data_IF_380497744178
#
_entry.id   IF_380497744178
#
_cell.length_a   1.000
_cell.length_b   1.000
_cell.length_c   1.000
_cell.angle_alpha   90.00
_cell.angle_beta   90.00
_cell.angle_gamma   90.00
#
_symmetry.space_group_name_H-M   'P 1'
#
loop_
_entity.id
_entity.type
_entity.pdbx_description
1 polymer ?
#
# COMPACT_ATOMS: atom_id res chain seq x y z
N UNK A 1 14.39 12.98 3.48
CA UNK A 1 14.46 13.93 3.86
C UNK A 1 14.10 14.14 5.37
N UNK A 2 14.83 14.54 6.18
CA UNK A 2 14.30 14.01 8.18
C UNK A 2 13.73 15.07 8.31
N UNK A 3 12.48 15.33 8.81
CA UNK A 3 11.49 15.75 9.98
C UNK A 3 12.42 15.90 11.33
N UNK A 4 11.95 16.49 12.25
CA UNK A 4 12.00 16.03 13.76
C UNK A 4 10.92 15.53 14.34
N UNK A 5 10.29 14.31 13.30
CA UNK A 5 9.13 13.46 13.75
C UNK A 5 9.05 12.37 12.56
N UNK A 6 7.83 11.77 13.28
CA UNK A 6 7.73 10.01 12.37
C UNK A 6 7.47 10.59 10.72
N UNK A 7 7.97 10.34 10.02
CA UNK A 7 7.82 10.44 8.55
C UNK A 7 8.07 8.89 8.11
N UNK A 8 6.91 8.60 7.64
CA UNK A 8 6.54 7.21 7.01
C UNK A 8 6.21 7.15 5.35
N UNK A 9 7.29 6.46 4.41
CA UNK A 9 6.71 6.47 3.45
C UNK A 9 6.63 4.73 2.77
N UNK A 10 6.33 4.59 1.43
CA UNK A 10 6.22 3.63 1.02
C UNK A 10 5.38 2.46 1.74
N UNK A 11 4.78 3.20 2.31
CA UNK A 11 3.33 2.11 3.13
C UNK A 11 2.61 1.36 1.62
N UNK A 12 2.95 -0.09 1.92
CA UNK A 12 2.23 -1.24 1.05
C UNK A 12 1.50 -2.18 1.54
N UNK A 13 0.43 -2.14 0.70
CA UNK A 13 -0.13 -2.61 -0.43
C UNK A 13 -0.50 -0.34 -0.79
N UNK A 14 -0.37 0.15 -1.60
CA UNK A 14 -0.40 1.54 -2.17
C UNK A 14 -2.15 1.98 -1.84
N UNK A 15 -2.73 2.98 -1.59
CA UNK A 15 -4.18 3.28 -1.66
C UNK A 15 -4.70 3.04 -3.34
N UNK A 16 -4.04 2.93 -3.93
CA UNK A 16 -5.03 2.72 -5.92
C UNK A 16 -4.98 1.78 -5.60
N UNK A 17 -4.39 0.49 -4.98
CA UNK A 17 -4.21 -0.74 -4.89
C UNK A 17 -5.46 -1.48 -3.57
N UNK A 18 -5.98 -0.86 -3.12
CA UNK A 18 -6.83 -0.90 -1.57
C UNK A 18 -5.87 -1.06 -0.88
N UNK A 19 -4.84 -0.88 -0.85
CA UNK A 19 -4.32 -0.99 0.63
C UNK A 19 -4.88 -0.47 1.88
N UNK A 20 -4.27 -0.81 3.12
CA UNK A 20 -4.76 -0.84 4.30
C UNK A 20 -4.90 1.19 4.04
N UNK A 21 -3.82 1.69 3.41
CA UNK A 21 -4.59 3.66 3.71
C UNK A 21 -5.70 3.96 2.77
N UNK A 22 -5.92 3.09 2.07
CA UNK A 22 -7.09 3.66 1.40
C UNK A 22 -8.53 3.74 2.07
N UNK A 23 -8.78 3.09 3.08
CA UNK A 23 -9.54 2.91 3.76
C UNK A 23 -9.63 3.84 5.16
N UNK A 24 -8.63 3.98 5.57
CA UNK A 24 -8.60 5.40 6.82
C UNK A 24 -9.54 6.50 6.27
N UNK A 25 -10.22 7.40 7.47
CA UNK A 25 -11.24 8.00 7.19
C UNK A 25 -10.42 9.35 8.34
N UNK A 26 -10.84 10.52 8.15
CA UNK A 26 -10.84 11.61 8.93
C UNK A 26 -11.24 11.25 10.69
N UNK A 27 -10.78 11.03 11.83
CA UNK A 27 -10.56 10.82 12.88
C UNK A 27 -10.87 9.68 13.29
N UNK A 28 -9.90 8.84 12.44
CA UNK A 28 -9.60 7.33 12.47
C UNK A 28 -8.35 7.65 13.60
N UNK A 29 -8.05 6.79 14.83
CA UNK A 29 -6.91 6.83 15.39
C UNK A 29 -5.84 5.74 14.48
N UNK A 30 -4.34 6.23 15.01
CA UNK A 30 -3.03 5.81 13.99
C UNK A 30 -2.19 5.35 14.95
N UNK A 31 -1.90 4.32 15.39
CA UNK A 31 -1.11 3.92 16.36
C UNK A 31 0.56 3.74 15.53
N UNK A 32 1.64 4.35 16.22
CA UNK A 32 3.10 4.24 15.91
C UNK A 32 3.55 3.64 16.89
N UNK A 33 4.25 2.65 16.85
CA UNK A 33 5.20 1.98 17.58
C UNK A 33 6.17 1.84 17.24
N UNK A 34 7.27 2.36 16.50
CA UNK A 34 8.67 2.15 16.39
C UNK A 34 9.41 1.64 17.21
N UNK A 35 8.85 0.66 18.62
CA UNK A 35 9.73 -0.22 19.06
C UNK A 35 9.44 -1.68 18.45
N UNK A 36 8.19 -1.80 18.52
CA UNK A 36 7.46 -3.08 17.68
C UNK A 36 7.74 -3.17 15.90
N UNK A 37 7.58 -2.01 15.60
CA UNK A 37 8.00 -1.55 14.07
C UNK A 37 6.83 -1.56 13.36
N UNK A 38 5.40 -1.21 13.96
CA UNK A 38 4.00 -1.57 13.79
C UNK A 38 3.21 0.13 13.35
N UNK A 39 2.52 -0.04 12.31
CA UNK A 39 1.75 1.19 12.37
C UNK A 39 0.15 0.30 12.39
N UNK A 40 -0.65 1.08 12.84
CA UNK A 40 -1.90 0.28 13.05
C UNK A 40 -3.02 1.18 13.42
N UNK A 41 -3.87 1.18 12.28
CA UNK A 41 -5.10 1.83 12.51
C UNK A 41 -6.10 1.10 13.56
N UNK A 42 -6.79 1.58 14.36
CA UNK A 42 -7.72 1.27 15.19
C UNK A 42 -8.97 1.05 14.87
N UNK A 43 -8.96 0.17 14.32
CA UNK A 43 -10.41 -0.17 14.06
C UNK A 43 -10.98 -1.62 14.22
N UNK A 44 -11.63 -2.03 14.28
CA UNK A 44 -11.95 -3.49 14.03
C UNK A 44 -11.91 -4.44 12.40
N UNK A 45 -11.60 -5.35 12.71
CA UNK A 45 -11.78 -5.79 11.27
C UNK A 45 -13.10 -6.30 10.30
N UNK A 46 -13.84 -6.11 11.37
CA UNK A 46 -15.75 -5.99 10.84
C UNK A 46 -15.36 -4.60 9.87
N UNK A 47 -15.28 -3.65 10.65
CA UNK A 47 -15.21 -2.21 10.22
C UNK A 47 -14.20 -1.68 9.14
N UNK A 48 -13.08 -2.33 9.07
CA UNK A 48 -12.29 -2.78 7.85
C UNK A 48 -12.87 -3.27 6.52
N UNK A 49 -13.22 -4.29 7.02
CA UNK A 49 -13.69 -5.18 5.86
C UNK A 49 -15.08 -4.62 5.26
N UNK A 50 -15.95 -4.36 6.25
CA UNK A 50 -16.95 -3.04 5.40
C UNK A 50 -16.21 -1.68 4.49
N UNK A 51 -15.37 -1.09 5.09
CA UNK A 51 -14.66 0.15 3.86
C UNK A 51 -14.13 -0.98 2.94
N UNK A 52 -13.63 -1.91 3.10
CA UNK A 52 -13.01 -2.41 2.22
C UNK A 52 -14.38 -2.68 0.89
N UNK A 53 -15.11 -3.76 1.51
CA UNK A 53 -16.50 -3.66 0.46
C UNK A 53 -17.00 -2.23 -0.61
N UNK A 54 -16.54 -1.51 0.37
CA UNK A 54 -17.34 -0.18 -0.29
C UNK A 54 -16.19 0.32 -1.10
N UNK A 55 -15.05 0.21 -1.01
CA UNK A 55 -14.13 0.38 -1.84
C UNK A 55 -14.15 0.85 -3.25
N UNK A 56 -13.37 1.57 -3.96
CA UNK A 56 -13.90 1.41 -5.07
C UNK A 56 -12.41 2.42 -5.55
N UNK A 57 -12.39 1.44 -6.48
CA UNK A 57 -10.34 2.23 -7.04
C UNK A 57 -10.87 3.44 -8.01
N UNK A 58 -10.03 4.38 -7.49
CA UNK A 58 -9.72 5.67 -8.21
C UNK A 58 -9.61 5.47 -9.81
N UNK A 59 -9.65 6.81 -10.53
CA UNK A 59 -9.86 6.90 -12.21
C UNK A 59 -8.10 6.64 -11.89
N UNK A 60 -7.71 6.06 -13.31
CA UNK A 60 -6.21 6.25 -13.78
C UNK A 60 -5.69 8.08 -13.87
N UNK A 61 -5.26 8.26 -13.68
CA UNK A 61 -4.60 9.99 -13.29
C UNK A 61 -4.47 10.20 -14.85
N UNK A 62 -3.82 9.28 -15.62
CA UNK A 62 -3.09 9.34 -17.14
C UNK A 62 -3.83 8.47 -17.90
N UNK A 63 -4.59 8.92 -18.89
CA UNK A 63 -4.85 8.11 -20.10
C UNK A 63 -4.20 7.79 -21.02
N UNK A 64 -3.04 8.20 -21.35
CA UNK A 64 -2.25 8.26 -22.52
C UNK A 64 -0.46 8.20 -22.09
N UNK A 65 0.31 7.99 -22.78
CA UNK A 65 1.73 8.48 -22.96
C UNK A 65 2.54 7.76 -21.73
N UNK A 66 4.06 8.08 -21.61
CA UNK A 66 4.86 7.56 -20.43
C UNK A 66 3.89 7.05 -19.24
N UNK A 67 3.48 8.27 -18.52
CA UNK A 67 2.71 7.76 -17.46
C UNK A 67 2.02 6.22 -17.34
N UNK A 68 0.95 6.67 -18.27
CA UNK A 68 0.37 4.77 -18.80
C UNK A 68 0.86 3.56 -18.60
N UNK A 69 1.79 4.55 -19.29
CA UNK A 69 3.16 2.86 -19.65
C UNK A 69 3.55 2.49 -18.29
N UNK A 70 3.98 3.32 -17.77
CA UNK A 70 3.86 3.19 -16.23
C UNK A 70 3.38 2.33 -14.95
N UNK A 71 2.17 3.55 -15.08
CA UNK A 71 1.12 2.60 -13.91
C UNK A 71 1.03 1.32 -14.47
N UNK A 72 0.90 1.15 -15.81
CA UNK A 72 0.43 -0.35 -16.42
C UNK A 72 1.74 -1.50 -15.85
N UNK A 73 2.53 -1.46 -15.52
CA UNK A 73 4.33 -1.81 -15.70
C UNK A 73 4.77 -2.07 -14.33
N UNK A 74 4.79 -1.00 -13.73
CA UNK A 74 5.21 -0.46 -12.35
C UNK A 74 4.83 -1.75 -10.92
N UNK A 75 5.79 -2.42 -10.20
CA UNK A 75 5.68 -2.89 -8.69
C UNK A 75 5.57 -1.78 -7.78
N UNK A 76 4.75 -2.74 -7.30
CA UNK A 76 4.70 -2.07 -5.62
C UNK A 76 6.24 -1.42 -5.30
N UNK A 77 6.30 -0.91 -4.09
CA UNK A 77 7.65 -0.16 -3.16
C UNK A 77 8.55 -1.53 -2.16
N UNK A 78 7.50 -2.33 -2.01
CA UNK A 78 8.29 -3.51 -1.40
C UNK A 78 9.28 -4.08 -2.12
N UNK A 79 8.56 -4.33 -3.40
CA UNK A 79 9.54 -4.61 -4.77
C UNK A 79 10.15 -3.72 -5.37
N UNK A 80 10.78 -2.31 -4.93
CA UNK A 80 11.67 -1.50 -5.66
C UNK A 80 11.00 -0.81 -6.54
N UNK A 81 9.83 -0.62 -6.98
CA UNK A 81 9.06 0.06 -8.28
C UNK A 81 9.87 -0.05 -9.38
N UNK A 82 10.32 -1.47 -9.82
CA UNK A 82 10.53 -2.05 -11.02
C UNK A 82 9.48 -2.01 -12.10
N UNK A 83 9.75 -1.86 -13.36
CA UNK A 83 8.49 -1.73 -14.47
C UNK A 83 8.78 -3.46 -15.28
N UNK A 84 9.62 -3.99 -15.19
CA UNK A 84 10.32 -5.10 -15.78
C UNK A 84 9.94 -6.72 -15.02
N UNK A 85 9.18 -6.40 -13.87
CA UNK A 85 9.10 -7.74 -13.56
C UNK A 85 8.78 -8.88 -14.39
N UNK A 86 9.32 -9.91 -14.83
CA UNK A 86 8.46 -11.28 -15.55
C UNK A 86 7.60 -11.87 -14.29
N UNK A 87 6.66 -11.81 -14.95
CA UNK A 87 5.30 -12.83 -14.33
C UNK A 87 5.72 -13.82 -13.31
N UNK A 88 6.58 -14.74 -13.70
CA UNK A 88 7.08 -15.67 -12.88
C UNK A 88 7.38 -15.72 -11.57
N UNK A 89 8.19 -14.36 -11.63
CA UNK A 89 8.53 -13.89 -10.07
C UNK A 89 7.46 -13.17 -9.09
N UNK A 90 5.98 -13.03 -9.52
CA UNK A 90 4.98 -12.56 -8.74
C UNK A 90 4.45 -13.96 -8.28
N UNK A 91 4.45 -14.61 -8.72
CA UNK A 91 3.67 -15.69 -8.24
C UNK A 91 4.56 -17.02 -7.23
N UNK A 92 5.97 -16.64 -7.60
CA UNK A 92 6.69 -17.55 -6.98
C UNK A 92 7.18 -16.79 -5.19
N UNK A 93 6.86 -16.04 -5.25
CA UNK A 93 7.29 -14.88 -4.24
C UNK A 93 5.39 -15.27 -2.98
N UNK A 94 6.51 -16.53 -2.30
CA UNK A 94 5.47 -16.75 -0.96
C UNK A 94 4.99 -15.93 -0.58
N UNK A 95 4.21 -15.13 -0.11
CA UNK A 95 3.43 -14.24 0.74
C UNK A 95 2.90 -15.29 2.18
N UNK A 96 3.88 -15.71 2.27
CA UNK A 96 4.30 -15.96 4.02
C UNK A 96 5.04 -15.13 4.84
N UNK A 97 4.70 -14.55 5.86
CA UNK A 97 4.77 -13.23 6.64
C UNK A 97 6.38 -13.73 7.01
N UNK A 98 7.26 -12.98 6.61
CA UNK A 98 8.63 -13.10 6.59
C UNK A 98 9.37 -13.47 8.14
N UNK A 99 9.73 -14.56 7.76
CA UNK A 99 10.46 -15.18 9.09
C UNK A 99 11.69 -14.82 8.91
N UNK A 100 11.96 -13.60 10.07
CA UNK A 100 13.29 -13.20 11.26
C UNK A 100 12.87 -12.04 11.87
#
# INVERSE_FOLDING_TARGET
>A
GGTHGFVIGHVCPEAFDGGGLALVQDGDWIVLDATANTIDVQLSDDELETRRAAWQRPPLPAKQGVLLKYIRTVSDASHGCITDLLEEDYVTADLSPARR
#
